data_IF_312619729914
#
_entry.id   IF_312619729914
#
_cell.length_a   1.000
_cell.length_b   1.000
_cell.length_c   1.000
_cell.angle_alpha   90.00
_cell.angle_beta   90.00
_cell.angle_gamma   90.00
#
_symmetry.space_group_name_H-M   'P 1'
#
loop_
_entity.id
_entity.type
_entity.pdbx_description
1 polymer ?
#
# COMPACT_ATOMS: atom_id res chain seq x y z
N UNK A 1 -24.77 9.05 45.64
CA UNK A 1 -24.12 8.02 44.76
C UNK A 1 -23.64 8.93 43.75
N UNK A 2 -22.24 8.92 43.48
CA UNK A 2 -21.59 9.45 42.39
C UNK A 2 -21.38 8.19 41.27
N UNK A 3 -22.06 8.34 40.24
CA UNK A 3 -21.22 7.80 38.71
C UNK A 3 -20.52 8.79 37.91
N UNK A 4 -19.26 8.86 38.53
CA UNK A 4 -18.20 9.14 37.84
C UNK A 4 -18.22 8.64 36.15
N UNK A 5 -18.60 9.49 35.25
CA UNK A 5 -18.49 9.44 33.84
C UNK A 5 -17.56 9.72 33.18
N UNK A 6 -16.14 8.59 33.38
CA UNK A 6 -14.89 8.69 32.77
C UNK A 6 -15.27 8.40 31.26
N UNK A 7 -15.73 9.12 30.24
CA UNK A 7 -15.36 9.71 29.04
C UNK A 7 -13.80 9.46 28.56
N UNK A 8 -13.88 8.32 28.47
CA UNK A 8 -13.04 7.94 27.41
C UNK A 8 -12.84 8.17 26.46
N UNK A 9 -12.47 9.45 26.39
CA UNK A 9 -12.22 10.17 24.71
C UNK A 9 -10.95 9.35 24.06
N UNK A 10 -11.28 8.50 23.50
CA UNK A 10 -10.39 8.11 22.13
C UNK A 10 -10.01 8.74 21.23
N UNK A 11 -8.98 9.25 21.43
CA UNK A 11 -7.99 10.15 20.78
C UNK A 11 -7.57 9.53 19.48
N UNK A 12 -8.87 9.24 18.12
CA UNK A 12 -8.45 8.94 17.13
C UNK A 12 -7.27 9.95 16.33
N UNK A 13 -5.88 9.67 16.74
CA UNK A 13 -5.12 10.48 16.32
C UNK A 13 -5.10 9.92 14.51
N UNK A 14 -5.52 11.03 14.29
CA UNK A 14 -5.46 11.34 12.43
C UNK A 14 -4.36 11.22 12.25
N UNK A 15 -3.93 10.21 11.79
CA UNK A 15 -2.26 10.31 11.51
C UNK A 15 -1.75 11.14 10.13
N UNK A 16 -1.38 11.90 9.87
CA UNK A 16 -1.50 12.25 8.78
C UNK A 16 -0.94 11.66 8.05
N UNK A 17 -2.14 11.51 6.84
CA UNK A 17 -1.48 10.55 5.66
C UNK A 17 -0.50 10.64 5.05
N UNK A 18 0.55 10.87 5.38
CA UNK A 18 1.46 11.37 4.48
C UNK A 18 2.18 10.35 2.94
N UNK A 19 1.37 11.27 1.88
CA UNK A 19 1.50 10.35 0.84
C UNK A 19 2.74 9.93 0.40
N UNK A 20 3.05 8.67 -0.48
CA UNK A 20 4.27 8.84 -1.08
C UNK A 20 4.08 9.78 -2.12
N UNK A 21 5.19 10.63 -2.36
CA UNK A 21 5.42 11.65 -3.21
C UNK A 21 5.12 11.57 -4.71
N UNK A 22 5.56 10.35 -5.20
CA UNK A 22 5.17 9.44 -6.58
C UNK A 22 5.20 8.70 -6.56
N UNK A 23 4.41 8.10 -7.34
CA UNK A 23 4.84 6.26 -8.06
C UNK A 23 4.63 5.78 -9.38
N UNK A 24 5.38 4.64 -9.87
CA UNK A 24 5.17 4.60 -11.27
C UNK A 24 4.74 2.91 -11.18
N UNK A 25 4.50 2.04 -12.22
CA UNK A 25 4.19 1.46 -12.54
C UNK A 25 5.79 0.28 -13.64
N UNK A 26 5.66 -0.34 -12.64
CA UNK A 26 6.66 -1.72 -13.26
C UNK A 26 6.35 -2.67 -14.21
N UNK A 27 5.84 -3.29 -13.40
CA UNK A 27 5.12 -5.08 -14.27
C UNK A 27 4.11 -6.25 -13.20
N UNK A 28 3.57 -6.66 -13.93
CA UNK A 28 3.16 -7.62 -13.18
C UNK A 28 2.78 -8.54 -14.16
N UNK A 29 3.27 -9.83 -13.27
CA UNK A 29 3.47 -11.56 -14.06
C UNK A 29 2.96 -12.79 -12.92
N UNK A 30 2.81 -13.83 -13.48
CA UNK A 30 2.22 -15.04 -12.79
C UNK A 30 2.80 -15.59 -11.77
N UNK A 31 2.75 -15.41 -10.45
CA UNK A 31 3.45 -16.47 -9.45
C UNK A 31 2.39 -17.36 -9.33
N UNK A 32 2.94 -18.68 -9.80
CA UNK A 32 2.36 -20.16 -9.56
C UNK A 32 0.65 -19.06 -9.92
N UNK A 33 0.06 -20.00 -8.69
CA UNK A 33 -1.82 -19.25 -8.65
C UNK A 33 -2.01 -17.84 -8.43
N UNK A 34 -0.83 -17.45 -8.49
CA UNK A 34 -0.87 -15.83 -7.76
C UNK A 34 -0.67 -14.82 -8.79
N UNK A 35 -1.06 -13.76 -8.77
CA UNK A 35 -0.82 -12.81 -9.30
C UNK A 35 0.45 -11.94 -8.85
N UNK A 36 1.73 -11.46 -9.14
CA UNK A 36 2.62 -10.91 -8.81
C UNK A 36 2.70 -9.25 -9.71
N UNK A 37 2.73 -8.16 -8.36
CA UNK A 37 2.77 -7.22 -8.87
C UNK A 37 3.55 -5.91 -8.49
N UNK A 38 4.42 -5.54 -9.29
CA UNK A 38 5.81 -4.30 -8.69
C UNK A 38 5.90 -3.08 -9.62
N UNK A 39 6.03 -2.15 -8.32
CA UNK A 39 5.89 -0.92 -8.56
C UNK A 39 6.93 0.48 -8.00
N UNK A 40 7.10 1.03 -8.13
CA UNK A 40 8.28 2.04 -7.82
C UNK A 40 7.63 3.01 -6.90
N UNK A 41 8.22 3.61 -5.87
CA UNK A 41 7.67 4.87 -5.29
C UNK A 41 8.94 5.42 -4.65
N UNK A 42 8.80 7.01 -4.24
CA UNK A 42 9.45 7.48 -3.50
C UNK A 42 8.56 8.16 -2.62
N UNK A 43 9.60 9.24 -1.84
CA UNK A 43 8.52 10.09 -0.61
C UNK A 43 8.47 9.03 0.93
N UNK A 44 7.47 9.30 1.47
CA UNK A 44 7.51 9.35 3.30
C UNK A 44 7.26 7.51 3.16
N UNK A 45 6.89 7.02 2.18
CA UNK A 45 6.63 5.39 2.43
C UNK A 45 8.40 4.82 2.78
N UNK A 46 9.34 5.86 2.21
CA UNK A 46 10.39 5.35 1.88
C UNK A 46 11.58 4.78 3.18
N UNK A 47 11.02 5.61 4.07
CA UNK A 47 11.71 5.43 5.53
C UNK A 47 10.90 4.06 6.46
N UNK A 48 9.74 3.68 5.92
CA UNK A 48 8.75 2.41 6.12
C UNK A 48 8.78 1.35 5.58
N UNK A 49 9.54 1.28 4.81
CA UNK A 49 10.15 0.22 3.62
C UNK A 49 8.94 -0.40 3.07
N UNK A 50 8.28 0.58 2.58
CA UNK A 50 6.66 0.57 1.76
C UNK A 50 5.78 0.14 2.57
N UNK A 51 5.67 0.14 3.81
CA UNK A 51 4.66 -0.65 4.44
C UNK A 51 3.60 -0.10 4.69
N UNK A 52 3.22 1.29 4.34
CA UNK A 52 2.11 2.27 4.21
C UNK A 52 1.23 1.77 2.77
N UNK A 53 2.38 0.81 2.08
CA UNK A 53 1.16 0.68 1.04
C UNK A 53 0.80 -0.50 0.81
N UNK A 54 2.07 -1.46 2.06
CA UNK A 54 1.34 -2.88 2.23
C UNK A 54 -0.12 -2.92 3.64
N UNK A 55 -0.09 -1.90 4.00
CA UNK A 55 -0.94 -1.57 5.02
C UNK A 55 -2.64 -1.34 4.57
N UNK A 56 -2.54 -0.63 3.28
CA UNK A 56 -3.91 -0.01 2.27
C UNK A 56 -3.60 -0.86 1.58
N UNK A 57 -3.09 -1.74 1.10
CA UNK A 57 -2.96 -3.21 0.24
C UNK A 57 -4.16 -4.33 1.12
N UNK A 58 -3.90 -4.46 2.35
CA UNK A 58 -4.31 -5.53 3.38
C UNK A 58 -6.11 -4.82 3.68
N UNK A 59 -5.57 -3.30 3.80
CA UNK A 59 -7.25 -2.81 4.35
C UNK A 59 -8.35 -3.02 2.69
N UNK A 60 -7.66 -3.27 2.05
CA UNK A 60 -9.01 -3.65 1.03
C UNK A 60 -8.99 -4.93 0.80
N UNK A 61 -8.61 -5.85 2.13
CA UNK A 61 -8.65 -6.89 1.92
C UNK A 61 -8.04 -8.20 0.91
N UNK A 62 -7.19 -7.40 0.38
CA UNK A 62 -6.23 -8.43 0.01
C UNK A 62 -5.20 -9.08 0.70
N UNK A 63 -5.07 -10.57 0.57
CA UNK A 63 -4.10 -11.39 0.89
C UNK A 63 -2.56 -11.48 0.61
N UNK A 64 -1.92 -10.81 1.07
CA UNK A 64 -0.69 -10.43 0.57
C UNK A 64 0.23 -11.55 0.64
N UNK A 65 1.20 -12.02 -0.75
CA UNK A 65 2.31 -12.68 -0.47
C UNK A 65 3.27 -12.29 -0.85
N UNK A 66 4.80 -12.87 -1.03
CA UNK A 66 5.70 -12.29 -1.41
C UNK A 66 6.61 -10.90 -1.07
N UNK A 67 5.70 -10.44 0.08
CA UNK A 67 6.29 -8.65 0.18
C UNK A 67 7.27 -8.20 0.38
N UNK A 68 8.08 -7.44 -0.95
CA UNK A 68 9.52 -6.97 -1.07
C UNK A 68 9.42 -5.50 -1.21
N UNK A 69 10.36 -4.81 -0.59
CA UNK A 69 10.74 -3.57 -0.43
C UNK A 69 12.12 -3.14 -0.44
N UNK A 70 12.80 -2.50 -1.45
CA UNK A 70 14.01 -2.20 -1.31
C UNK A 70 14.27 -0.64 -1.75
N UNK A 71 15.36 -0.29 -1.05
CA UNK A 71 15.73 0.62 -1.82
C UNK A 71 17.15 0.42 -3.68
N UNK A 72 16.48 1.39 -4.78
CA UNK A 72 17.06 1.04 -6.05
C UNK A 72 18.58 2.11 -5.80
N UNK A 73 18.88 2.81 -5.34
CA UNK A 73 19.92 4.15 -5.04
C UNK A 73 19.49 5.11 -5.84
N UNK A 74 18.95 5.52 -6.33
CA UNK A 74 18.44 6.56 -7.29
C UNK A 74 17.32 7.43 -6.34
N UNK A 75 17.02 7.51 -5.37
CA UNK A 75 15.85 7.87 -4.51
C UNK A 75 14.29 7.44 -4.99
N UNK A 76 14.28 6.66 -5.65
CA UNK A 76 13.32 5.27 -5.58
C UNK A 76 13.84 4.02 -4.95
N UNK A 77 11.98 3.68 -4.51
CA UNK A 77 11.96 2.30 -3.90
C UNK A 77 11.38 1.78 -4.94
N UNK A 78 11.60 -0.17 -4.78
CA UNK A 78 10.62 -1.02 -5.41
C UNK A 78 10.29 -1.56 -5.06
N UNK A 79 8.69 -1.82 -4.69
CA UNK A 79 7.78 -2.82 -3.97
C UNK A 79 7.43 -3.78 -4.98
N UNK A 80 7.39 -5.08 -4.34
CA UNK A 80 6.74 -6.04 -4.79
C UNK A 80 5.90 -6.88 -3.95
N UNK A 81 4.63 -7.86 -4.53
CA UNK A 81 3.90 -8.53 -3.64
C UNK A 81 2.96 -9.41 -4.56
N UNK A 82 2.43 -10.37 -4.05
CA UNK A 82 1.92 -11.13 -4.77
C UNK A 82 0.44 -11.81 -4.16
N UNK A 83 -0.61 -11.59 -5.07
CA UNK A 83 -2.12 -11.67 -4.57
C UNK A 83 -2.84 -12.62 -5.26
N UNK A 84 -4.26 -12.81 -4.80
CA UNK A 84 -5.41 -13.41 -6.18
C UNK A 84 -5.19 -12.48 -7.06
N UNK A 85 -4.58 -14.06 -8.43
CA UNK A 85 -5.46 -12.93 -10.23
C UNK A 85 -6.83 -12.52 -10.16
N UNK A 86 -6.71 -11.38 -10.56
CA UNK A 86 -8.51 -10.57 -11.11
C UNK A 86 -8.29 -9.56 -9.74
N UNK A 87 -7.51 -9.75 -9.04
CA UNK A 87 -7.72 -8.18 -7.75
C UNK A 87 -6.34 -7.46 -8.08
N UNK A 88 -6.12 -7.15 -9.09
CA UNK A 88 -4.85 -6.43 -9.24
C UNK A 88 -5.34 -4.66 -9.64
N UNK A 89 -7.50 -4.79 -9.61
CA UNK A 89 -7.86 -3.25 -9.61
C UNK A 89 -7.37 -2.93 -8.12
N UNK A 90 -7.99 -3.70 -6.94
CA UNK A 90 -8.08 -3.51 -5.39
C UNK A 90 -6.18 -2.74 -5.31
N UNK A 91 -5.32 -3.53 -5.63
CA UNK A 91 -3.93 -3.04 -5.20
C UNK A 91 -3.75 -1.73 -5.97
N UNK A 92 -4.49 -1.22 -7.32
CA UNK A 92 -4.15 0.10 -7.99
C UNK A 92 -5.11 0.92 -6.76
N UNK A 93 -6.21 0.53 -6.06
CA UNK A 93 -6.77 1.80 -5.41
C UNK A 93 -6.38 1.47 -4.46
N UNK A 94 -5.90 0.69 -3.92
CA UNK A 94 -4.87 1.01 -2.53
C UNK A 94 -3.64 1.92 -2.40
N UNK A 95 -2.81 1.78 -3.22
CA UNK A 95 -1.61 2.48 -4.05
C UNK A 95 -2.36 3.94 -4.54
N UNK A 96 -3.06 4.35 -5.41
CA UNK A 96 -4.13 5.60 -5.33
C UNK A 96 -4.64 6.73 -3.87
N UNK A 97 -4.44 5.57 -2.59
CA UNK A 97 -4.77 5.93 -1.67
C UNK A 97 -4.05 6.62 -0.54
N UNK A 98 -2.49 5.57 -0.70
CA UNK A 98 -1.06 6.31 -0.68
C UNK A 98 -0.69 6.94 -1.32
N UNK A 99 -0.82 7.66 -2.29
CA UNK A 99 -0.22 8.59 -3.26
C UNK A 99 -0.76 9.66 -3.73
N UNK A 100 -2.56 10.00 -3.46
CA UNK A 100 -3.42 10.61 -4.22
C UNK A 100 -3.71 10.68 -5.62
N UNK A 101 -2.68 9.77 -6.15
CA UNK A 101 -2.36 9.94 -7.43
C UNK A 101 -3.19 8.66 -8.04
N UNK A 102 -4.39 8.62 -9.04
CA UNK A 102 -4.48 7.52 -10.33
C UNK A 102 -3.75 7.76 -11.72
N UNK A 103 -3.21 6.43 -11.56
CA UNK A 103 -2.61 6.36 -13.35
C UNK A 103 -3.11 5.15 -13.69
N UNK A 104 -3.57 4.39 -12.72
CA UNK A 104 -4.02 2.76 -13.59
C UNK A 104 -2.61 2.13 -13.54
N UNK A 105 -2.20 0.66 -13.43
CA UNK A 105 -1.25 -0.29 -13.22
C UNK A 105 -1.13 -0.94 -14.13
N UNK A 106 -1.39 -2.13 -13.34
CA UNK A 106 -2.00 -3.56 -13.65
C UNK A 106 -3.26 -3.43 -14.38
N UNK A 107 -4.21 -3.89 -15.72
CA UNK A 107 -5.26 -4.13 -15.49
C UNK A 107 -5.66 -4.95 -14.66
N UNK A 108 -7.11 -5.71 -14.57
CA UNK A 108 -7.62 -6.80 -13.69
C UNK A 108 -7.69 -7.98 -14.16
N UNK A 109 -6.31 -8.61 -14.00
CA UNK A 109 -5.33 -9.35 -14.48
C UNK A 109 -4.96 -10.74 -13.75
#
# INVERSE_FOLDING_TARGET
MKFSICSILALAVAAPAVLADDWRCNSAWNDGGLKRLSFQFDGYCENRWGQCFLDAIRGKGLTVHNWQCWDLGNGWWQADFSTTAGLAWQANNAIQGVTGSWRGCWPNA
#
